data_IF_842853010699
#
_entry.id   IF_842853010699
#
_cell.length_a   1.000
_cell.length_b   1.000
_cell.length_c   1.000
_cell.angle_alpha   90.00
_cell.angle_beta   90.00
_cell.angle_gamma   90.00
#
_symmetry.space_group_name_H-M   'P 1'
#
loop_
_entity.id
_entity.type
_entity.pdbx_description
1 polymer ?
#
# COMPACT_ATOMS: atom_id res chain seq x y z
N UNK A 1 -1.24 54.10 42.45
CA UNK A 1 -0.30 53.72 41.31
C UNK A 1 0.78 52.21 41.60
N UNK A 2 0.89 51.24 41.71
CA UNK A 2 2.07 50.31 42.03
C UNK A 2 1.51 49.44 41.07
N UNK A 3 1.81 49.49 39.33
CA UNK A 3 1.79 48.42 39.47
C UNK A 3 2.48 47.19 39.23
N UNK A 4 2.57 46.28 39.62
CA UNK A 4 2.93 44.78 40.11
C UNK A 4 3.15 44.07 38.42
N UNK A 5 3.77 44.62 37.88
CA UNK A 5 4.58 43.48 36.78
C UNK A 5 4.80 41.87 37.07
N UNK A 6 3.35 41.35 37.27
CA UNK A 6 3.92 39.53 37.17
C UNK A 6 4.10 39.32 36.17
N UNK A 7 6.08 39.35 36.09
CA UNK A 7 6.99 38.55 35.05
C UNK A 7 6.72 37.26 35.16
N UNK A 8 5.65 36.50 34.52
CA UNK A 8 5.77 35.20 33.76
C UNK A 8 7.17 34.64 33.88
N UNK A 9 7.37 34.38 35.29
CA UNK A 9 8.89 33.16 34.54
C UNK A 9 8.25 32.02 33.44
N UNK A 10 8.64 31.72 32.95
CA UNK A 10 8.72 30.72 32.11
C UNK A 10 9.41 29.81 32.92
N UNK A 11 9.52 28.92 33.04
CA UNK A 11 10.27 27.64 33.55
C UNK A 11 10.17 26.73 32.59
N UNK A 12 11.13 26.58 31.55
CA UNK A 12 11.40 26.33 30.44
C UNK A 12 11.70 24.87 30.87
N UNK A 13 12.32 24.76 32.47
CA UNK A 13 12.68 23.34 32.56
C UNK A 13 11.62 22.17 33.13
N UNK A 14 10.64 22.89 33.69
CA UNK A 14 9.35 22.06 34.02
C UNK A 14 8.44 21.55 33.07
N UNK A 15 8.50 22.62 32.09
CA UNK A 15 7.89 21.90 30.62
C UNK A 15 8.70 21.08 29.94
N UNK A 16 10.14 21.39 30.00
CA UNK A 16 11.01 19.69 29.56
C UNK A 16 10.88 18.92 29.36
N UNK A 17 10.48 18.47 31.35
CA UNK A 17 9.78 17.18 31.98
C UNK A 17 8.61 16.50 31.48
N UNK A 18 7.97 16.85 31.01
CA UNK A 18 6.57 16.55 30.56
C UNK A 18 6.91 15.42 29.75
N UNK A 19 6.78 14.10 29.56
CA UNK A 19 7.36 12.67 29.27
C UNK A 19 5.86 12.61 27.73
N UNK A 20 5.14 13.11 27.87
CA UNK A 20 3.67 13.17 26.44
C UNK A 20 3.79 14.74 26.96
N UNK A 21 3.05 15.52 26.18
CA UNK A 21 3.00 16.62 25.10
C UNK A 21 2.20 16.69 24.21
N UNK A 22 1.00 17.25 24.47
CA UNK A 22 -0.22 17.38 23.62
C UNK A 22 -0.22 18.81 22.71
N UNK A 23 0.18 18.87 21.91
CA UNK A 23 0.06 20.05 20.83
C UNK A 23 -1.07 20.11 20.03
N UNK A 24 -2.12 21.09 20.03
CA UNK A 24 -2.98 20.97 19.25
C UNK A 24 -2.53 22.94 18.38
N UNK A 25 -2.88 23.24 17.41
CA UNK A 25 -2.91 24.20 16.55
C UNK A 25 -4.34 24.99 16.96
N UNK A 26 -4.07 26.36 17.46
CA UNK A 26 -5.29 27.37 17.37
C UNK A 26 -4.64 28.58 16.68
N UNK A 27 -6.03 28.81 16.21
CA UNK A 27 -6.23 30.42 15.37
C UNK A 27 -5.44 31.69 16.44
N UNK A 28 -5.80 32.43 15.64
CA UNK A 28 -5.40 34.04 16.91
C UNK A 28 -6.06 34.28 17.76
N UNK A 29 -7.70 34.03 17.46
CA UNK A 29 -8.55 33.79 18.40
C UNK A 29 -8.73 33.32 19.68
N UNK A 30 -7.56 32.45 19.86
CA UNK A 30 -7.47 30.98 20.60
C UNK A 30 -8.45 29.35 20.45
N UNK A 31 -9.13 29.79 19.19
CA UNK A 31 -9.79 28.44 18.94
C UNK A 31 -9.23 27.59 18.06
N UNK A 32 -9.70 26.32 18.43
CA UNK A 32 -9.05 25.12 17.74
C UNK A 32 -8.95 24.91 16.44
N UNK A 33 -7.82 25.30 15.78
CA UNK A 33 -7.96 25.68 14.30
C UNK A 33 -8.38 24.35 13.26
N UNK A 34 -7.52 23.25 13.62
CA UNK A 34 -8.66 21.74 13.24
C UNK A 34 -8.51 20.68 14.39
N UNK A 35 -9.71 20.11 14.64
CA UNK A 35 -9.76 19.43 15.91
C UNK A 35 -9.17 17.85 15.40
N UNK A 36 -9.72 17.22 14.21
CA UNK A 36 -8.68 16.09 13.65
C UNK A 36 -6.99 16.13 13.14
N UNK A 37 -6.38 16.97 13.81
CA UNK A 37 -5.03 16.91 14.07
C UNK A 37 -4.44 17.57 14.88
N UNK A 38 -3.86 16.42 15.65
CA UNK A 38 -3.37 16.42 17.22
C UNK A 38 -1.81 16.07 17.07
N UNK A 39 -0.36 16.99 17.63
CA UNK A 39 0.07 16.37 17.74
C UNK A 39 0.65 15.88 19.14
N UNK A 40 1.04 14.85 18.64
CA UNK A 40 1.29 14.29 19.99
C UNK A 40 3.02 13.85 20.57
N UNK A 41 3.68 14.33 21.35
CA UNK A 41 5.40 14.24 21.24
C UNK A 41 5.56 13.53 22.69
N UNK A 42 6.19 12.49 22.54
CA UNK A 42 6.72 11.31 23.42
C UNK A 42 8.28 11.62 23.67
N UNK A 43 8.69 12.04 25.13
CA UNK A 43 9.68 11.94 25.37
C UNK A 43 10.82 10.63 25.69
N UNK A 44 11.27 10.29 24.62
CA UNK A 44 11.48 8.58 25.47
C UNK A 44 12.78 8.73 26.04
N UNK A 45 13.70 9.65 26.55
CA UNK A 45 14.56 9.57 27.44
C UNK A 45 13.93 9.28 29.08
N UNK A 46 12.58 10.49 29.00
CA UNK A 46 12.05 10.27 30.45
C UNK A 46 11.46 9.12 30.67
N UNK A 47 11.02 8.42 29.82
CA UNK A 47 10.24 6.74 30.05
C UNK A 47 11.51 5.81 30.48
N UNK A 48 11.79 5.70 32.06
CA UNK A 48 12.52 4.84 32.92
C UNK A 48 11.70 3.42 33.54
N UNK A 49 10.46 3.47 33.03
CA UNK A 49 9.75 1.89 33.48
C UNK A 49 9.97 1.13 33.44
N UNK A 50 9.97 -0.11 33.95
CA UNK A 50 10.67 -1.34 33.62
C UNK A 50 9.36 -1.86 32.98
N UNK A 51 9.32 -3.39 32.42
CA UNK A 51 8.61 -4.28 32.50
C UNK A 51 7.22 -4.84 33.62
N UNK A 52 7.61 -4.41 34.79
CA UNK A 52 6.85 -5.03 36.04
C UNK A 52 6.10 -3.77 36.22
N UNK A 53 6.80 -2.65 35.70
CA UNK A 53 5.52 -1.22 36.20
C UNK A 53 4.75 -0.81 35.26
N UNK A 54 4.51 -1.65 34.27
CA UNK A 54 3.84 -1.35 33.01
C UNK A 54 2.07 -1.23 32.95
N UNK A 55 1.55 -0.80 33.52
CA UNK A 55 0.12 -0.47 34.44
C UNK A 55 -0.91 -0.49 33.13
N UNK A 56 -0.77 0.55 32.19
CA UNK A 56 -1.87 1.30 31.02
C UNK A 56 -0.96 0.63 29.64
N UNK A 57 -2.07 0.19 29.09
CA UNK A 57 -1.58 -0.24 27.47
C UNK A 57 -1.01 0.72 26.86
N UNK A 58 -1.07 2.16 27.45
CA UNK A 58 -0.05 3.17 26.60
C UNK A 58 1.52 2.72 26.99
N UNK A 59 1.93 2.86 28.21
CA UNK A 59 3.21 2.81 28.62
C UNK A 59 3.73 1.34 28.28
N UNK A 60 2.68 0.43 27.84
CA UNK A 60 3.10 -1.11 26.96
C UNK A 60 3.42 -0.26 25.39
N UNK A 61 3.00 -0.11 24.80
CA UNK A 61 2.82 0.70 23.65
C UNK A 61 4.63 1.73 23.38
N UNK A 62 4.67 2.49 24.29
CA UNK A 62 5.76 3.31 24.74
C UNK A 62 7.12 2.64 25.06
N UNK A 63 6.99 1.34 25.86
CA UNK A 63 7.99 0.60 26.35
C UNK A 63 8.34 -0.48 24.75
N UNK A 64 7.03 -0.85 24.39
CA UNK A 64 7.24 -2.11 22.77
C UNK A 64 8.48 -0.93 21.46
N UNK A 65 7.71 0.28 21.54
CA UNK A 65 8.54 0.98 20.46
C UNK A 65 9.96 1.50 21.30
N UNK A 66 10.23 1.67 22.21
CA UNK A 66 11.26 1.90 23.14
C UNK A 66 12.13 0.91 22.83
N UNK A 67 11.99 -0.35 22.87
CA UNK A 67 13.02 -1.28 22.85
C UNK A 67 12.83 -2.51 21.78
N UNK A 68 11.87 -1.70 20.48
CA UNK A 68 11.89 -2.50 19.37
C UNK A 68 13.10 -3.11 18.74
N UNK A 69 13.80 -2.25 18.76
CA UNK A 69 15.64 -2.31 18.18
C UNK A 69 16.05 -3.66 19.06
N UNK A 70 15.74 -4.04 20.21
CA UNK A 70 16.54 -4.68 21.20
C UNK A 70 15.59 -6.08 21.53
N UNK A 71 14.52 -6.03 21.32
CA UNK A 71 13.48 -7.33 21.43
C UNK A 71 13.92 -8.41 20.54
N UNK A 72 14.56 -9.46 20.75
CA UNK A 72 14.57 -10.77 20.10
C UNK A 72 13.12 -11.73 20.05
N UNK A 73 12.46 -11.20 21.26
CA UNK A 73 11.34 -12.20 21.69
C UNK A 73 10.45 -11.55 22.36
N UNK A 74 9.00 -11.44 21.67
CA UNK A 74 7.84 -10.59 22.10
C UNK A 74 7.71 -11.14 24.38
N UNK A 75 8.06 -10.17 25.63
CA UNK A 75 7.83 -10.41 26.34
C UNK A 75 6.44 -10.67 26.89
N UNK A 76 6.20 -11.91 27.69
CA UNK A 76 4.78 -12.14 28.06
C UNK A 76 4.14 -10.97 28.57
N UNK A 77 4.28 -10.03 29.14
CA UNK A 77 3.66 -9.09 29.37
C UNK A 77 3.10 -8.17 28.07
N UNK A 78 3.34 -8.34 26.61
CA UNK A 78 3.25 -7.56 25.64
C UNK A 78 2.81 -8.77 24.85
N UNK A 79 2.15 -10.39 25.33
CA UNK A 79 1.55 -11.10 24.53
C UNK A 79 0.25 -10.78 24.33
N UNK A 80 -0.47 -9.58 23.50
CA UNK A 80 -1.31 -9.19 23.01
C UNK A 80 -1.67 -9.87 21.43
N UNK A 81 -2.74 -9.79 20.51
CA UNK A 81 -2.60 -9.80 19.61
C UNK A 81 -2.27 -8.53 18.81
N UNK A 82 -2.80 -7.84 19.58
CA UNK A 82 -2.04 -5.86 18.55
C UNK A 82 -0.52 -5.96 18.58
N UNK A 83 -0.09 -6.22 19.42
CA UNK A 83 1.45 -6.37 19.88
C UNK A 83 2.44 -7.57 18.66
N UNK A 84 1.49 -8.58 18.84
CA UNK A 84 2.09 -9.49 17.41
C UNK A 84 2.41 -8.62 16.15
N UNK A 85 1.30 -8.20 15.92
CA UNK A 85 0.68 -7.53 14.07
C UNK A 85 1.75 -6.71 14.32
N UNK A 86 1.97 -5.74 15.58
CA UNK A 86 3.24 -4.42 15.56
C UNK A 86 4.17 -5.37 15.25
N UNK A 87 5.11 -6.35 15.79
CA UNK A 87 6.19 -7.43 15.89
C UNK A 87 6.08 -7.71 14.57
N UNK A 88 5.40 -8.38 13.78
CA UNK A 88 5.40 -8.36 12.64
C UNK A 88 5.48 -7.43 11.24
N UNK A 89 4.94 -6.53 10.99
CA UNK A 89 5.14 -4.95 11.02
C UNK A 89 6.84 -4.45 11.02
N UNK A 90 7.43 -4.54 12.23
CA UNK A 90 8.88 -4.34 12.54
C UNK A 90 9.28 -5.45 12.33
N UNK A 91 9.38 -6.21 12.01
CA UNK A 91 10.21 -7.55 11.70
C UNK A 91 10.36 -7.26 10.07
N UNK A 92 9.38 -6.55 9.78
CA UNK A 92 9.59 -6.43 8.13
C UNK A 92 10.57 -5.09 8.07
N UNK A 93 9.94 -4.14 8.87
CA UNK A 93 10.83 -2.82 8.79
C UNK A 93 12.39 -2.79 9.58
N UNK A 94 12.71 -4.14 10.22
CA UNK A 94 14.20 -4.04 10.81
C UNK A 94 14.69 -5.38 10.09
N UNK A 95 14.55 -5.64 8.72
CA UNK A 95 15.02 -7.08 7.68
C UNK A 95 16.50 -5.97 7.50
N UNK A 96 17.10 -6.98 7.68
CA UNK A 96 18.69 -6.76 7.48
C UNK A 96 18.93 -6.98 6.13
N UNK A 97 19.78 -5.75 5.28
CA UNK A 97 19.61 -5.80 4.04
C UNK A 97 20.13 -7.07 3.03
N UNK A 98 20.60 -7.78 3.52
CA UNK A 98 20.44 -9.21 2.71
C UNK A 98 19.04 -9.71 2.63
N UNK A 99 18.47 -9.88 3.95
CA UNK A 99 16.93 -10.10 4.31
C UNK A 99 15.69 -9.64 3.48
N UNK A 100 16.22 -8.28 3.38
CA UNK A 100 14.93 -6.99 2.76
C UNK A 100 15.21 -7.47 0.99
N UNK A 101 16.40 -7.96 0.64
CA UNK A 101 16.81 -8.46 -0.77
C UNK A 101 16.34 -9.74 -1.08
N UNK A 102 16.66 -10.30 -0.40
CA UNK A 102 15.88 -12.16 -0.44
C UNK A 102 14.34 -11.89 -0.72
N UNK A 103 13.32 -10.72 0.79
CA UNK A 103 12.22 -10.94 0.22
C UNK A 103 11.68 -10.26 -0.64
N UNK A 104 12.29 -9.05 -1.42
CA UNK A 104 12.20 -8.27 -2.39
C UNK A 104 12.25 -9.41 -3.73
N UNK A 105 13.45 -10.40 -3.85
CA UNK A 105 13.25 -11.45 -4.70
C UNK A 105 12.10 -12.17 -4.59
N UNK A 106 11.42 -12.87 -3.43
CA UNK A 106 10.96 -13.21 -3.46
C UNK A 106 9.30 -12.92 -4.08
N UNK A 107 9.13 -11.32 -3.26
CA UNK A 107 7.91 -10.85 -4.18
C UNK A 107 8.20 -10.49 -5.75
N UNK A 108 9.10 -10.12 -6.55
CA UNK A 108 9.61 -10.14 -7.58
C UNK A 108 8.90 -11.63 -8.61
N UNK A 109 9.31 -12.33 -8.08
CA UNK A 109 9.21 -14.14 -8.87
C UNK A 109 7.60 -14.00 -8.40
N UNK A 110 7.62 -13.67 -7.01
CA UNK A 110 5.40 -13.79 -7.81
C UNK A 110 5.00 -13.26 -8.47
N UNK A 111 5.17 -11.63 -8.92
CA UNK A 111 4.99 -10.92 -9.61
C UNK A 111 5.35 -11.05 -11.15
N UNK A 112 6.45 -11.54 -11.45
CA UNK A 112 6.70 -12.19 -12.71
C UNK A 112 5.85 -13.66 -12.89
N UNK A 113 5.76 -14.28 -12.22
CA UNK A 113 5.09 -15.60 -12.38
C UNK A 113 3.18 -14.94 -12.60
N UNK A 114 2.75 -14.24 -12.12
CA UNK A 114 1.79 -13.24 -12.55
C UNK A 114 1.39 -12.72 -13.32
N UNK A 115 2.80 -11.75 -13.52
CA UNK A 115 2.83 -10.99 -15.32
C UNK A 115 2.82 -12.24 -16.22
N UNK A 116 3.14 -12.82 -16.07
CA UNK A 116 3.53 -14.22 -17.31
C UNK A 116 2.03 -15.06 -17.58
N UNK A 117 1.24 -15.27 -16.74
CA UNK A 117 0.27 -15.95 -16.80
C UNK A 117 -0.87 -15.08 -16.94
N UNK A 118 -1.20 -13.42 -16.83
CA UNK A 118 -2.05 -12.59 -17.46
C UNK A 118 -1.48 -12.57 -18.85
N UNK A 119 0.39 -12.30 -18.95
CA UNK A 119 0.42 -12.38 -20.75
C UNK A 119 0.03 -13.50 -21.82
N UNK A 120 0.34 -15.10 -21.09
CA UNK A 120 -0.41 -15.75 -21.84
C UNK A 120 -2.03 -15.70 -21.63
N UNK A 121 -2.33 -15.22 -21.19
CA UNK A 121 -4.20 -15.47 -21.42
C UNK A 121 -4.56 -14.08 -22.50
N UNK A 122 -3.96 -13.49 -22.48
CA UNK A 122 -4.15 -12.60 -23.02
C UNK A 122 -3.69 -12.12 -24.49
N UNK A 123 -2.69 -13.25 -24.62
CA UNK A 123 -2.00 -13.64 -25.78
C UNK A 123 -2.85 -14.47 -26.76
N UNK A 124 -3.38 -15.45 -25.58
CA UNK A 124 -4.21 -16.46 -25.90
C UNK A 124 -5.72 -16.04 -26.85
N UNK A 125 -5.97 -14.86 -25.70
CA UNK A 125 -7.68 -14.12 -25.90
C UNK A 125 -7.64 -13.96 -27.47
N UNK A 126 -6.24 -12.63 -27.96
CA UNK A 126 -6.22 -11.89 -28.66
C UNK A 126 -5.72 -12.83 -30.26
N UNK A 127 -4.89 -13.88 -29.59
CA UNK A 127 -4.80 -14.70 -30.64
C UNK A 127 -6.02 -15.99 -31.29
N UNK A 128 -6.88 -15.89 -30.20
CA UNK A 128 -8.53 -16.46 -30.45
C UNK A 128 -9.85 -15.75 -30.93
N UNK A 129 -9.36 -14.46 -30.39
CA UNK A 129 -10.46 -13.24 -31.52
C UNK A 129 -9.81 -13.01 -32.54
N UNK A 130 -8.65 -12.71 -32.94
CA UNK A 130 -8.03 -12.50 -34.18
C UNK A 130 -8.44 -14.15 -35.64
N UNK A 131 -8.46 -15.31 -35.14
CA UNK A 131 -8.47 -16.14 -35.69
C UNK A 131 -10.10 -16.32 -35.99
N UNK A 132 -10.86 -16.52 -34.30
CA UNK A 132 -12.52 -16.26 -34.72
C UNK A 132 -12.97 -15.42 -35.72
N UNK A 133 -12.27 -14.18 -36.10
CA UNK A 133 -13.05 -13.18 -36.85
C UNK A 133 -12.61 -13.67 -38.56
N UNK A 134 -11.38 -14.11 -38.79
CA UNK A 134 -11.17 -14.75 -39.88
C UNK A 134 -11.52 -15.53 -40.29
N UNK A 135 -11.91 -16.58 -39.68
CA UNK A 135 -12.71 -17.92 -39.62
C UNK A 135 -14.31 -17.13 -40.20
N UNK A 136 -14.90 -16.32 -39.17
CA UNK A 136 -16.25 -15.73 -39.79
C UNK A 136 -16.31 -15.29 -41.04
N UNK A 137 -15.14 -14.14 -41.27
CA UNK A 137 -15.33 -13.42 -42.56
C UNK A 137 -14.99 -14.80 -43.51
N UNK A 138 -14.15 -15.25 -43.81
CA UNK A 138 -14.11 -16.85 -44.87
C UNK A 138 -15.63 -17.51 -44.61
N UNK A 139 -15.81 -17.73 -43.92
CA UNK A 139 -17.27 -18.24 -43.65
C UNK A 139 -18.35 -17.55 -44.05
N UNK A 140 -18.57 -16.54 -44.08
CA UNK A 140 -19.16 -15.58 -44.43
C UNK A 140 -19.11 -14.86 -46.46
N UNK A 141 -18.12 -15.59 -46.28
CA UNK A 141 -18.07 -14.74 -47.96
C UNK A 141 -17.81 -16.31 -48.48
N UNK A 142 -17.68 -17.46 -48.42
CA UNK A 142 -18.15 -18.92 -48.74
C UNK A 142 -19.88 -18.88 -49.43
N UNK A 143 -20.62 -18.13 -47.73
CA UNK A 143 -21.91 -18.53 -48.08
C UNK A 143 -22.24 -17.30 -49.22
N UNK A 144 -21.72 -16.01 -49.81
CA UNK A 144 -21.96 -15.33 -49.99
C UNK A 144 -21.48 -15.48 -51.71
N UNK A 145 -20.81 -16.45 -51.57
CA UNK A 145 -20.08 -17.22 -52.79
C UNK A 145 -21.05 -18.25 -53.65
N UNK A 146 -21.69 -19.22 -52.58
CA UNK A 146 -23.41 -19.84 -52.90
C UNK A 146 -23.98 -19.03 -53.04
N UNK A 147 -24.40 -18.52 -53.02
CA UNK A 147 -25.39 -17.06 -53.13
C UNK A 147 -25.42 -16.81 -54.63
N UNK A 148 -24.34 -16.90 -55.01
CA UNK A 148 -24.10 -16.19 -56.10
C UNK A 148 -23.46 -14.43 -56.22
N UNK A 149 -22.95 -13.99 -55.44
CA UNK A 149 -22.42 -12.75 -55.12
C UNK A 149 -21.56 -12.29 -55.96
N UNK A 150 -21.02 -11.19 -56.13
CA UNK A 150 -20.13 -10.97 -57.11
C UNK A 150 -18.89 -10.83 -56.51
N UNK A 151 -17.50 -11.08 -56.62
CA UNK A 151 -16.25 -11.24 -55.74
C UNK A 151 -15.92 -9.64 -55.64
N UNK A 152 -16.42 -8.50 -56.44
CA UNK A 152 -15.98 -7.08 -55.85
C UNK A 152 -16.88 -6.71 -55.03
N UNK A 153 -17.97 -7.25 -54.25
CA UNK A 153 -19.48 -6.81 -53.58
C UNK A 153 -19.18 -7.81 -52.61
N UNK A 154 -18.62 -9.10 -52.33
CA UNK A 154 -17.75 -9.67 -51.34
C UNK A 154 -16.69 -9.37 -50.60
N UNK A 155 -15.64 -8.74 -51.51
CA UNK A 155 -14.49 -8.10 -51.17
C UNK A 155 -15.05 -6.84 -50.47
N UNK A 156 -15.85 -6.12 -50.55
CA UNK A 156 -16.35 -4.74 -50.15
C UNK A 156 -17.03 -5.20 -48.55
N UNK A 157 -17.66 -6.46 -48.64
CA UNK A 157 -18.55 -6.64 -47.77
C UNK A 157 -17.85 -7.11 -46.31
N UNK A 158 -16.74 -8.41 -46.65
CA UNK A 158 -16.11 -9.28 -45.67
C UNK A 158 -14.36 -8.29 -45.48
N UNK A 159 -14.16 -7.73 -46.16
CA UNK A 159 -12.97 -6.79 -46.13
C UNK A 159 -11.92 -7.65 -46.81
N UNK A 160 -11.98 -8.82 -46.97
CA UNK A 160 -10.96 -9.95 -47.70
C UNK A 160 -10.92 -8.98 -49.63
N UNK A 161 -8.95 -9.63 -49.32
CA UNK A 161 -8.95 -9.66 -50.69
C UNK A 161 -9.61 -10.39 -52.09
N UNK A 162 -9.79 -9.64 -53.32
CA UNK A 162 -10.00 -10.53 -54.44
C UNK A 162 -9.17 -11.87 -54.17
N UNK A 163 -8.32 -11.87 -54.23
CA UNK A 163 -7.04 -13.02 -54.57
C UNK A 163 -7.37 -14.21 -52.84
N UNK A 164 -7.78 -13.65 -51.80
CA UNK A 164 -8.23 -14.65 -50.48
C UNK A 164 -10.04 -14.99 -51.29
N UNK A 165 -10.89 -14.56 -51.58
CA UNK A 165 -11.78 -15.37 -52.07
C UNK A 165 -11.88 -15.77 -53.59
N UNK A 166 -10.82 -15.20 -54.26
CA UNK A 166 -10.47 -16.61 -55.37
C UNK A 166 -10.44 -17.65 -54.98
N UNK A 167 -9.45 -17.96 -54.09
CA UNK A 167 -9.01 -19.10 -53.13
C UNK A 167 -9.59 -19.86 -52.58
N UNK A 168 -11.02 -19.36 -51.44
CA UNK A 168 -12.24 -19.90 -51.33
C UNK A 168 -13.11 -20.80 -51.71
#
# INVERSE_FOLDING_TARGET
MHCHSQFFRYDETEELAKFRRDVCLKDQDGDVFFDKLHFKFLQMPLFTKQEHELATHFDKWVYFLKHLESLDHIPAILNEPIFQKGFEIAELANLSPRQFDAYQKSLLEYWDVENVSETAFEDGLNKGLVRGRAEAQQAMAKTMLAEGLGVELIAKITGLSSSEIEQL
#
